data_IF_368794626032
#
_entry.id   IF_368794626032
#
_cell.length_a   1.000
_cell.length_b   1.000
_cell.length_c   1.000
_cell.angle_alpha   90.00
_cell.angle_beta   90.00
_cell.angle_gamma   90.00
#
_symmetry.space_group_name_H-M   'P 1'
#
loop_
_entity.id
_entity.type
_entity.pdbx_description
1 polymer ?
#
# COMPACT_ATOMS: atom_id res chain seq x y z
N UNK A 1 -0.53 -4.45 -12.24
CA UNK A 1 -0.77 -4.76 -11.06
C UNK A 1 0.23 -4.94 -10.36
N UNK A 2 2.15 -5.64 -10.44
CA UNK A 2 2.77 -5.17 -9.90
C UNK A 2 3.65 -4.16 -10.27
N UNK A 3 3.09 -2.79 -10.97
CA UNK A 3 3.25 -1.62 -11.03
C UNK A 3 2.56 -0.92 -9.59
N UNK A 4 1.11 -1.49 -9.54
CA UNK A 4 0.53 -1.13 -8.68
C UNK A 4 1.04 -1.24 -7.09
N UNK A 5 1.54 -2.48 -6.68
CA UNK A 5 2.20 -2.60 -5.89
C UNK A 5 3.53 -2.13 -5.51
N UNK A 6 4.49 -1.86 -6.51
CA UNK A 6 5.65 -0.85 -6.45
C UNK A 6 5.42 0.16 -6.51
N UNK A 7 4.22 1.21 -6.63
CA UNK A 7 3.77 2.34 -6.35
C UNK A 7 3.05 2.66 -4.78
N UNK A 8 2.41 1.37 -4.81
CA UNK A 8 2.37 1.78 -3.05
C UNK A 8 3.58 1.47 -2.04
N UNK A 9 4.93 0.70 -2.29
CA UNK A 9 5.77 0.89 -1.81
C UNK A 9 6.23 2.26 -1.90
N UNK A 10 6.35 3.04 -2.79
CA UNK A 10 6.89 4.60 -3.03
C UNK A 10 6.14 4.92 -2.72
N UNK A 11 4.77 4.74 -2.47
CA UNK A 11 4.22 5.75 -1.60
C UNK A 11 4.64 5.99 0.17
N UNK A 12 4.94 4.90 0.49
CA UNK A 12 5.49 4.60 2.26
C UNK A 12 6.60 4.97 2.36
N UNK A 13 7.44 5.14 1.38
CA UNK A 13 9.14 5.64 1.01
C UNK A 13 8.47 7.03 1.04
N UNK A 14 7.92 7.93 0.95
CA UNK A 14 7.15 9.34 0.44
C UNK A 14 7.82 9.51 -0.82
N UNK A 15 7.78 8.85 -1.60
CA UNK A 15 8.58 9.33 -3.13
C UNK A 15 7.09 9.57 -3.75
N UNK A 16 5.97 8.62 -3.77
CA UNK A 16 4.90 8.31 -4.64
C UNK A 16 4.50 9.87 -3.56
N UNK A 17 3.61 10.78 -3.83
CA UNK A 17 2.39 11.67 -3.34
C UNK A 17 1.18 11.81 -3.78
N UNK A 18 0.66 10.86 -2.95
CA UNK A 18 -0.85 10.55 -2.88
C UNK A 18 -1.62 11.64 -2.38
N UNK A 19 -2.75 12.29 -2.99
CA UNK A 19 -3.22 12.81 -2.55
C UNK A 19 -4.94 12.49 -1.55
N UNK A 20 -4.72 12.76 0.04
CA UNK A 20 -5.78 12.35 0.76
C UNK A 20 -7.48 13.06 0.38
N UNK A 21 -8.04 11.80 0.63
CA UNK A 21 -9.48 12.09 -0.26
C UNK A 21 -10.41 12.57 1.13
N UNK A 22 -11.52 12.96 0.76
CA UNK A 22 -12.59 13.81 1.56
C UNK A 22 -12.79 12.95 2.69
N UNK A 23 -13.37 12.08 2.12
CA UNK A 23 -14.14 11.01 3.08
C UNK A 23 -13.23 10.41 3.95
N UNK A 24 -11.86 9.68 3.49
CA UNK A 24 -11.15 9.40 4.38
C UNK A 24 -10.57 10.50 5.71
N UNK A 25 -10.53 11.44 5.16
CA UNK A 25 -10.92 12.30 6.64
C UNK A 25 -11.46 12.41 7.61
N UNK A 26 -12.90 11.76 7.01
CA UNK A 26 -14.25 11.28 8.02
C UNK A 26 -14.05 9.70 8.66
N UNK A 27 -13.83 8.85 7.71
CA UNK A 27 -14.13 7.81 8.03
C UNK A 27 -12.78 7.12 8.69
N UNK A 28 -11.71 7.04 7.71
CA UNK A 28 -10.42 6.53 8.18
C UNK A 28 -10.16 6.12 9.19
N UNK A 29 -9.75 6.90 10.03
CA UNK A 29 -9.40 6.20 11.44
C UNK A 29 -10.35 5.19 12.09
N UNK A 30 -11.08 5.31 11.48
CA UNK A 30 -12.68 4.03 12.37
C UNK A 30 -12.42 2.60 11.19
N UNK A 31 -12.40 2.86 9.81
CA UNK A 31 -11.75 1.97 9.29
C UNK A 31 -10.22 1.15 9.14
N UNK A 32 -9.79 2.34 9.48
CA UNK A 32 -8.43 1.40 10.16
C UNK A 32 -7.71 0.47 11.20
N UNK A 33 -9.07 1.29 12.48
CA UNK A 33 -9.35 0.16 13.35
C UNK A 33 -10.00 -1.20 12.49
N UNK A 34 -10.56 -1.26 12.38
CA UNK A 34 -11.47 -2.50 11.69
C UNK A 34 -10.43 -3.24 11.05
N UNK A 35 -10.10 -2.90 10.06
CA UNK A 35 -9.09 -3.39 9.12
C UNK A 35 -7.36 -3.94 9.84
N UNK A 36 -7.38 -3.46 10.70
CA UNK A 36 -6.03 -3.87 11.77
C UNK A 36 -6.26 -4.72 12.90
N UNK A 37 -8.37 -4.60 13.41
CA UNK A 37 -8.82 -5.78 14.51
C UNK A 37 -8.49 -7.34 14.23
N UNK A 38 -8.06 -7.56 13.22
CA UNK A 38 -7.65 -9.03 12.87
C UNK A 38 -7.08 -9.31 11.65
N UNK A 39 -6.52 -10.55 11.34
CA UNK A 39 -5.79 -11.19 10.28
C UNK A 39 -6.83 -11.35 9.09
N UNK A 40 -8.13 -10.92 9.19
CA UNK A 40 -8.82 -11.24 7.72
C UNK A 40 -8.72 -10.34 6.39
N UNK A 41 -8.55 -10.87 5.31
CA UNK A 41 -7.71 -10.53 3.97
C UNK A 41 -8.61 -9.01 4.15
N UNK A 42 -8.00 -8.44 3.01
CA UNK A 42 -8.66 -7.08 2.11
C UNK A 42 -9.75 -7.72 0.88
N UNK A 43 -10.58 -7.03 0.75
CA UNK A 43 -11.55 -7.85 0.29
C UNK A 43 -11.18 -7.41 -1.13
N UNK A 44 -11.74 -8.21 -2.11
CA UNK A 44 -11.65 -8.03 -3.91
C UNK A 44 -12.27 -6.56 -3.96
N UNK A 45 -11.89 -5.60 -4.90
CA UNK A 45 -12.65 -4.93 -5.28
C UNK A 45 -12.89 -3.51 -4.81
N UNK A 46 -11.71 -3.84 -3.41
CA UNK A 46 -11.19 -2.22 -3.16
C UNK A 46 -11.09 -0.53 -3.91
N UNK A 47 -11.12 0.29 -3.78
CA UNK A 47 -10.84 1.00 -4.46
C UNK A 47 -9.32 1.52 -4.45
N UNK A 48 -8.94 2.18 -5.44
CA UNK A 48 -7.53 2.35 -5.25
C UNK A 48 -7.22 3.68 -5.86
N UNK A 49 -6.32 4.55 -5.05
CA UNK A 49 -5.63 6.26 -5.75
C UNK A 49 -5.67 6.02 -7.27
N UNK A 50 -5.71 7.35 -8.61
CA UNK A 50 -5.49 7.01 -9.77
C UNK A 50 -4.06 7.24 -9.65
N UNK A 51 -3.16 7.57 -8.31
CA UNK A 51 -1.72 7.62 -8.61
C UNK A 51 -0.93 6.71 -8.43
N UNK A 52 -1.78 5.38 -7.97
CA UNK A 52 -1.49 4.06 -7.90
C UNK A 52 -2.13 3.68 -8.89
N UNK A 53 -2.07 3.32 -9.74
CA UNK A 53 -2.82 2.39 -10.52
C UNK A 53 -2.12 2.86 -11.79
N UNK A 54 -1.63 1.43 -12.43
CA UNK A 54 -0.80 1.58 -13.44
C UNK A 54 -1.14 1.97 -15.17
N UNK A 55 -0.35 2.43 -15.44
CA UNK A 55 -0.04 3.45 -16.66
C UNK A 55 0.19 2.80 -18.37
N UNK A 56 1.03 1.46 -17.72
CA UNK A 56 1.08 0.27 -18.76
C UNK A 56 0.82 -1.06 -18.58
N UNK A 57 1.20 -2.01 -20.13
CA UNK A 57 1.46 -3.34 -19.78
C UNK A 57 2.76 -3.26 -19.14
N UNK A 58 2.89 -4.18 -18.12
CA UNK A 58 4.19 -5.07 -17.85
C UNK A 58 4.73 -5.52 -18.74
N UNK A 59 6.01 -5.61 -19.36
CA UNK A 59 6.76 -5.71 -20.32
C UNK A 59 7.75 -6.98 -19.66
N UNK A 60 8.17 -6.73 -18.57
CA UNK A 60 9.08 -7.39 -17.99
C UNK A 60 8.93 -7.94 -16.26
N UNK A 61 8.00 -9.33 -16.02
CA UNK A 61 7.75 -9.27 -14.54
C UNK A 61 8.92 -9.48 -13.62
N UNK A 62 9.60 -10.13 -14.28
CA UNK A 62 10.96 -11.25 -13.36
C UNK A 62 11.42 -9.59 -12.97
N UNK A 63 11.84 -8.65 -13.63
CA UNK A 63 12.68 -7.27 -13.37
C UNK A 63 11.46 -6.90 -12.49
N UNK A 64 10.15 -6.34 -12.59
CA UNK A 64 9.34 -5.84 -11.87
C UNK A 64 9.08 -6.32 -10.32
N UNK A 65 8.91 -7.83 -10.19
CA UNK A 65 9.27 -8.76 -8.95
C UNK A 65 10.55 -8.05 -8.21
N UNK A 66 11.69 -8.24 -8.69
CA UNK A 66 12.77 -7.91 -8.35
C UNK A 66 13.18 -6.19 -7.67
N UNK A 67 12.30 -5.66 -8.45
CA UNK A 67 12.28 -3.97 -7.86
C UNK A 67 11.24 -3.85 -6.56
N UNK A 68 9.71 -4.77 -6.65
CA UNK A 68 8.79 -4.62 -5.70
C UNK A 68 9.71 -5.45 -4.25
N UNK A 69 10.72 -6.29 -4.60
CA UNK A 69 11.02 -6.94 -3.15
C UNK A 69 12.20 -6.19 -2.87
N UNK A 70 13.01 -5.69 -3.77
CA UNK A 70 14.05 -4.10 -3.11
C UNK A 70 13.09 -3.34 -2.20
N UNK A 71 11.67 -2.94 -3.26
CA UNK A 71 11.30 -1.53 -2.19
C UNK A 71 10.34 -2.21 -0.84
N UNK A 72 10.05 -3.04 -0.78
CA UNK A 72 9.76 -3.84 0.65
C UNK A 72 10.83 -3.83 1.57
N UNK A 73 11.95 -4.03 1.09
CA UNK A 73 13.57 -4.15 1.78
C UNK A 73 13.65 -2.92 2.30
N UNK A 74 13.82 -2.08 1.00
CA UNK A 74 13.75 0.01 1.71
C UNK A 74 12.82 0.27 2.41
N UNK A 75 11.58 -0.10 2.47
CA UNK A 75 10.45 -0.03 3.43
C UNK A 75 10.82 -0.22 4.78
N UNK A 76 11.46 -1.50 5.05
CA UNK A 76 11.55 -2.48 6.52
C UNK A 76 12.98 -1.65 6.60
N UNK A 77 13.84 -1.19 6.36
CA UNK A 77 15.50 -0.52 7.05
C UNK A 77 15.12 1.12 6.87
N UNK A 78 13.97 2.13 6.14
CA UNK A 78 13.80 3.29 6.13
C UNK A 78 12.26 3.83 6.89
N UNK A 79 12.23 4.77 7.43
CA UNK A 79 11.28 5.26 7.87
C UNK A 79 11.08 6.55 7.57
N UNK A 80 10.07 6.85 6.85
CA UNK A 80 9.51 8.10 6.73
C UNK A 80 8.86 8.85 7.72
N UNK A 81 9.75 9.53 8.52
CA UNK A 81 8.98 10.42 9.96
C UNK A 81 7.25 10.54 10.34
N UNK A 82 6.98 11.73 10.02
CA UNK A 82 5.18 11.81 9.73
C UNK A 82 4.83 11.57 8.55
N UNK A 83 3.77 10.18 8.62
CA UNK A 83 3.08 10.41 7.57
C UNK A 83 1.79 10.09 7.47
N UNK A 84 1.50 10.64 6.37
CA UNK A 84 -0.26 10.76 6.48
C UNK A 84 -0.79 9.95 5.07
N UNK A 85 -1.51 9.04 5.42
CA UNK A 85 -1.88 8.01 4.52
C UNK A 85 -2.68 8.94 3.77
N UNK A 86 -3.46 8.29 2.76
CA UNK A 86 -4.15 8.82 1.85
C UNK A 86 -5.91 9.04 2.16
N UNK A 87 -6.11 7.90 2.51
CA UNK A 87 -7.19 7.10 3.12
C UNK A 87 -7.55 6.76 4.89
N UNK A 88 -5.90 6.47 5.65
CA UNK A 88 -6.33 6.51 6.64
C UNK A 88 -6.04 7.66 7.76
N UNK A 89 -5.06 8.53 6.89
CA UNK A 89 -4.45 9.68 8.01
C UNK A 89 -3.35 9.64 8.77
N UNK A 90 -3.21 10.32 9.54
CA UNK A 90 -2.12 10.11 10.26
C UNK A 90 -1.97 8.41 11.14
N UNK A 91 -0.82 7.92 10.75
CA UNK A 91 -0.65 6.32 10.88
C UNK A 91 0.70 6.45 11.69
N UNK A 92 0.89 5.88 12.67
CA UNK A 92 2.20 5.22 13.24
C UNK A 92 3.04 4.00 12.62
N UNK A 93 3.78 4.33 12.62
CA UNK A 93 5.64 2.73 12.20
C UNK A 93 4.49 1.65 11.93
N UNK A 94 4.14 0.83 13.16
CA UNK A 94 3.68 -0.27 12.90
C UNK A 94 2.34 -0.54 12.44
N UNK A 95 1.29 0.42 12.30
CA UNK A 95 0.23 0.27 11.90
C UNK A 95 0.96 0.51 9.97
N UNK A 96 2.08 0.84 9.69
CA UNK A 96 1.85 1.30 8.18
C UNK A 96 2.83 -0.03 7.72
N UNK A 97 3.52 -0.78 8.51
CA UNK A 97 3.90 -2.15 8.62
C UNK A 97 2.83 -3.55 8.28
N UNK A 98 1.74 -3.40 9.05
CA UNK A 98 0.20 -4.01 9.55
C UNK A 98 -0.12 -3.83 7.96
N UNK A 99 -0.48 -2.74 8.14
CA UNK A 99 -1.22 -2.41 6.70
C UNK A 99 -0.36 -2.76 5.01
N UNK A 100 1.26 -2.21 4.97
CA UNK A 100 1.94 -3.10 4.04
C UNK A 100 1.90 -4.30 4.50
N UNK A 101 2.10 -5.47 5.12
CA UNK A 101 1.88 -7.01 5.38
C UNK A 101 0.47 -7.03 4.63
N UNK A 102 -0.67 -6.67 4.78
CA UNK A 102 -1.88 -7.10 4.61
C UNK A 102 -2.17 -6.83 2.99
N UNK A 103 -1.60 -5.72 2.28
CA UNK A 103 -1.66 -5.24 0.92
C UNK A 103 -1.17 -6.43 0.16
N UNK A 104 0.20 -6.51 0.64
CA UNK A 104 1.28 -7.46 0.03
C UNK A 104 0.33 -9.07 0.00
N UNK A 105 0.03 -9.58 1.07
CA UNK A 105 -0.97 -10.73 1.01
C UNK A 105 -1.70 -10.90 0.32
N UNK A 106 -2.77 -9.80 0.51
CA UNK A 106 -4.11 -9.48 -0.71
C UNK A 106 -3.52 -9.35 -2.37
N UNK A 107 -2.32 -8.80 -2.54
CA UNK A 107 -1.98 -8.82 -3.95
C UNK A 107 -1.56 -10.53 -4.24
N UNK A 108 -0.73 -11.17 -3.31
CA UNK A 108 -0.03 -12.20 -3.56
C UNK A 108 -1.14 -13.49 -3.92
N UNK A 109 -2.39 -12.82 -2.94
CA UNK A 109 -3.41 -14.23 -3.58
C UNK A 109 -4.19 -14.13 -4.68
N UNK A 110 -4.44 -12.62 -5.07
CA UNK A 110 -4.67 -12.36 -6.37
C UNK A 110 -3.56 -12.99 -7.76
N UNK A 111 -2.39 -13.19 -7.51
CA UNK A 111 -1.65 -13.45 -8.04
C UNK A 111 -1.84 -15.13 -8.34
N UNK A 112 -2.24 -15.60 -7.46
CA UNK A 112 -2.52 -17.19 -7.02
C UNK A 112 -1.17 -17.53 -6.40
N UNK A 113 -0.31 -16.91 -5.89
CA UNK A 113 1.24 -17.72 -4.98
C UNK A 113 0.77 -18.00 -3.79
#
# INVERSE_FOLDING_TARGET
>A
MLEHVILCEDMYLGINQVKRVLIGRILGGTILKMVLKNDKPFTKGSPTAKELTPVGDATDVEAQKSVWISKIQENRDHHVGQFVHPFFGSINKEQIGYLNYKHIDHHLRQFGA
#
